data_IF_725933539011
#
_entry.id   IF_725933539011
#
_cell.length_a   1.000
_cell.length_b   1.000
_cell.length_c   1.000
_cell.angle_alpha   90.00
_cell.angle_beta   90.00
_cell.angle_gamma   90.00
#
_symmetry.space_group_name_H-M   'P 1'
#
loop_
_entity.id
_entity.type
_entity.pdbx_description
1 polymer ?
#
# COMPACT_ATOMS: atom_id res chain seq x y z
N UNK A 1 -16.08 17.61 -4.21
CA UNK A 1 -15.13 16.36 -3.13
C UNK A 1 -16.66 15.53 -2.96
N UNK A 2 -16.96 14.40 -3.05
CA UNK A 2 -17.34 13.15 -2.41
C UNK A 2 -16.97 13.01 -0.66
N UNK A 3 -18.21 13.55 -0.57
CA UNK A 3 -17.77 13.19 1.37
C UNK A 3 -18.37 12.08 2.07
N UNK A 4 -17.40 11.03 2.59
CA UNK A 4 -18.10 9.80 2.51
C UNK A 4 -18.05 9.85 4.81
N UNK A 5 -19.06 9.26 4.72
CA UNK A 5 -18.87 9.58 5.93
C UNK A 5 -18.65 8.10 6.87
N UNK A 6 -18.05 8.51 8.11
CA UNK A 6 -17.25 7.50 9.31
C UNK A 6 -18.29 6.58 9.07
N UNK A 7 -17.06 4.98 9.07
CA UNK A 7 -18.14 3.87 9.54
C UNK A 7 -18.12 3.89 11.28
N UNK A 8 -19.43 3.74 11.62
CA UNK A 8 -19.85 3.06 13.28
C UNK A 8 -19.01 1.92 13.61
N UNK A 9 -18.50 2.11 15.06
CA UNK A 9 -17.67 1.70 16.04
C UNK A 9 -17.71 0.02 15.57
N UNK A 10 -17.03 -0.64 15.36
CA UNK A 10 -17.16 -2.40 15.25
C UNK A 10 -18.09 -2.78 13.93
N UNK A 11 -17.93 -1.67 12.79
CA UNK A 11 -18.46 -1.97 11.17
C UNK A 11 -17.14 -2.31 10.88
N UNK A 12 -17.66 -3.53 9.39
CA UNK A 12 -16.56 -4.05 8.75
C UNK A 12 -16.36 -2.78 7.52
N UNK A 13 -14.94 -2.41 7.99
CA UNK A 13 -14.10 -1.54 7.23
C UNK A 13 -14.06 -1.61 5.71
N UNK A 14 -13.93 -2.58 5.16
CA UNK A 14 -14.00 -3.73 4.41
C UNK A 14 -15.34 -3.74 3.39
N UNK A 15 -16.35 -3.48 3.98
CA UNK A 15 -17.35 -3.34 3.37
C UNK A 15 -17.70 -2.25 2.79
N UNK A 16 -17.19 -1.23 3.45
CA UNK A 16 -17.11 0.13 2.95
C UNK A 16 -16.49 0.58 1.95
N UNK A 17 -14.70 -0.24 2.48
CA UNK A 17 -14.09 -0.28 1.19
C UNK A 17 -14.27 -0.17 0.13
N UNK A 18 -15.26 -1.28 -0.12
CA UNK A 18 -15.82 -2.02 -1.21
C UNK A 18 -16.52 -1.29 -2.01
N UNK A 19 -17.72 -0.80 -1.49
CA UNK A 19 -18.72 0.20 -1.28
C UNK A 19 -18.36 1.55 -2.29
N UNK A 20 -16.86 2.19 -1.54
CA UNK A 20 -16.41 2.96 -2.18
C UNK A 20 -15.57 3.30 -3.77
N UNK A 21 -14.33 2.55 -3.41
CA UNK A 21 -13.16 2.16 -4.00
C UNK A 21 -13.81 0.61 -5.05
N UNK A 22 -14.87 0.01 -4.92
CA UNK A 22 -14.80 -1.02 -5.93
C UNK A 22 -14.68 -2.44 -5.50
N UNK A 23 -15.13 -3.68 -6.05
CA UNK A 23 -14.57 -5.16 -5.58
C UNK A 23 -13.23 -5.03 -6.23
N UNK A 24 -12.99 -4.57 -7.78
CA UNK A 24 -11.95 -4.55 -8.39
C UNK A 24 -10.44 -4.20 -7.28
N UNK A 25 -10.43 -2.79 -6.21
CA UNK A 25 -9.85 -2.55 -5.19
C UNK A 25 -9.22 -3.63 -3.95
N UNK A 26 -11.01 -3.84 -3.44
CA UNK A 26 -10.48 -4.87 -2.39
C UNK A 26 -9.81 -5.84 -2.04
N UNK A 27 -9.73 -6.52 -4.00
CA UNK A 27 -9.31 -7.77 -4.13
C UNK A 27 -7.88 -7.46 -4.32
N UNK A 28 -7.61 -6.54 -4.33
CA UNK A 28 -5.75 -6.11 -4.56
C UNK A 28 -5.62 -5.72 -3.06
N UNK A 29 -6.39 -5.31 -2.52
CA UNK A 29 -6.33 -4.55 -0.81
C UNK A 29 -4.68 -5.10 0.41
N UNK A 30 -4.07 -4.60 0.26
CA UNK A 30 -3.18 -5.44 1.46
C UNK A 30 -3.41 -3.82 2.28
N UNK A 31 -4.14 -4.93 3.47
CA UNK A 31 -3.83 -3.82 5.04
C UNK A 31 -2.61 -3.09 5.42
N UNK A 32 -2.56 -2.28 5.76
CA UNK A 32 -1.09 -1.67 6.54
C UNK A 32 -1.90 -1.42 7.95
N UNK A 33 -1.05 -1.89 8.80
CA UNK A 33 -0.84 -1.12 10.22
C UNK A 33 0.57 -0.89 10.71
N UNK A 34 0.97 0.17 10.98
CA UNK A 34 2.43 0.86 10.97
C UNK A 34 2.41 1.67 12.33
N UNK A 35 3.44 1.67 13.23
CA UNK A 35 3.26 2.43 14.00
C UNK A 35 4.90 2.86 14.45
N UNK A 36 5.38 3.83 14.54
CA UNK A 36 6.17 4.10 15.28
C UNK A 36 6.32 5.26 16.22
N UNK A 37 6.15 5.52 17.84
CA UNK A 37 6.23 7.07 18.48
C UNK A 37 4.27 7.43 18.06
N UNK A 38 4.40 8.62 18.15
CA UNK A 38 3.43 8.75 17.67
C UNK A 38 2.57 9.47 16.15
N UNK A 39 3.58 8.38 15.40
CA UNK A 39 2.58 8.22 13.98
C UNK A 39 2.49 6.87 14.16
N UNK A 40 1.35 6.88 13.50
CA UNK A 40 0.33 5.66 13.04
C UNK A 40 -0.18 5.82 11.64
N UNK A 41 0.52 4.94 10.86
CA UNK A 41 -0.11 4.36 9.24
C UNK A 41 -1.22 3.14 9.20
N UNK A 42 -2.10 3.72 8.43
CA UNK A 42 -3.56 2.83 8.63
C UNK A 42 -3.90 2.66 7.30
N UNK A 43 -4.45 1.31 6.72
CA UNK A 43 -5.51 1.72 5.68
C UNK A 43 -4.92 0.48 4.67
N UNK A 44 -5.21 0.52 2.94
CA UNK A 44 -4.60 -0.45 1.99
C UNK A 44 -4.19 0.57 1.32
N UNK A 45 -3.30 -0.91 0.30
CA UNK A 45 -2.21 0.20 -0.60
C UNK A 45 -3.34 -1.29 -1.80
N UNK A 46 -3.25 -1.14 -2.89
CA UNK A 46 -3.23 -2.50 -3.86
C UNK A 46 -1.78 -2.95 -4.03
N UNK A 47 -2.10 -3.85 -4.24
CA UNK A 47 -0.66 -4.43 -4.97
C UNK A 47 -0.66 -4.08 -6.34
N UNK A 48 0.97 -3.20 -6.33
CA UNK A 48 1.07 -2.59 -7.43
C UNK A 48 1.41 -3.48 -8.98
N UNK A 49 1.96 -4.92 -8.60
CA UNK A 49 1.90 -5.65 -9.85
C UNK A 49 0.12 -5.98 -10.48
N UNK A 50 -0.78 -5.41 -9.77
CA UNK A 50 -1.90 -5.90 -10.28
C UNK A 50 -3.08 -4.18 -10.28
N UNK A 51 -2.13 -3.04 -10.18
CA UNK A 51 -2.77 -1.94 -10.41
C UNK A 51 -3.01 -1.85 -11.58
N UNK A 52 -4.16 -1.70 -12.19
CA UNK A 52 -4.83 -0.72 -13.35
C UNK A 52 -5.02 0.79 -13.44
N UNK A 53 -5.10 1.45 -14.71
CA UNK A 53 -5.34 2.76 -15.01
C UNK A 53 -6.34 3.14 -13.88
N UNK A 54 -7.83 2.63 -13.95
CA UNK A 54 -8.86 2.50 -13.26
C UNK A 54 -9.00 2.92 -12.05
N UNK A 55 -7.80 1.84 -11.20
CA UNK A 55 -7.55 1.52 -9.45
C UNK A 55 -6.40 2.73 -9.04
N UNK A 56 -5.85 3.31 -10.00
CA UNK A 56 -5.04 4.26 -9.59
C UNK A 56 -5.62 5.51 -9.77
N UNK A 57 -7.03 5.77 -9.76
CA UNK A 57 -7.50 7.16 -9.74
C UNK A 57 -7.85 6.79 -8.31
N UNK A 58 -7.77 6.10 -7.59
CA UNK A 58 -7.89 5.96 -6.02
C UNK A 58 -6.93 6.39 -5.46
N UNK A 59 -6.58 7.52 -5.20
CA UNK A 59 -5.25 7.89 -4.11
C UNK A 59 -5.99 8.39 -3.14
N UNK A 60 -6.23 8.42 -1.83
CA UNK A 60 -7.18 8.54 -0.81
C UNK A 60 -6.11 8.90 0.59
N UNK A 61 -6.03 9.95 1.10
CA UNK A 61 -5.10 9.77 1.85
C UNK A 61 -5.34 10.63 2.83
N UNK A 62 -5.50 10.51 4.05
CA UNK A 62 -5.69 11.70 5.57
C UNK A 62 -5.04 12.12 5.98
N UNK A 63 -5.09 12.87 6.97
CA UNK A 63 -4.33 13.17 8.02
C UNK A 63 -4.97 13.72 9.23
N UNK A 64 -4.58 12.87 9.99
CA UNK A 64 -5.81 13.63 11.48
C UNK A 64 -7.02 13.30 11.32
N UNK A 65 -7.72 12.58 10.15
CA UNK A 65 -8.47 12.50 10.09
C UNK A 65 -9.18 13.62 8.36
N UNK A 66 -8.95 14.47 7.99
CA UNK A 66 -8.96 15.23 7.36
C UNK A 66 -8.09 14.79 5.56
N UNK A 67 -9.17 14.71 5.01
CA UNK A 67 -8.63 14.13 3.50
C UNK A 67 -7.33 15.41 3.04
N UNK A 68 -6.27 14.71 2.19
CA UNK A 68 -5.48 15.47 1.83
C UNK A 68 -4.91 15.11 0.63
N UNK A 69 -4.14 15.86 -0.15
CA UNK A 69 -3.48 15.67 -1.68
C UNK A 69 -2.19 15.71 -1.57
N UNK A 70 -1.45 15.13 -0.30
CA UNK A 70 0.10 16.13 -0.16
C UNK A 70 1.00 15.45 -0.95
N UNK A 71 2.00 16.32 -1.13
CA UNK A 71 3.15 15.86 -2.35
C UNK A 71 3.86 15.05 -1.63
N UNK A 72 4.42 14.95 -0.77
CA UNK A 72 5.09 14.21 -0.03
C UNK A 72 4.90 12.97 0.40
N UNK A 73 3.70 12.85 1.25
CA UNK A 73 2.83 11.73 1.35
C UNK A 73 2.72 10.71 -0.25
N UNK A 74 2.49 11.40 -1.25
CA UNK A 74 2.51 10.90 -2.64
C UNK A 74 3.70 10.34 -3.19
N UNK A 75 4.91 11.05 -2.82
CA UNK A 75 6.19 10.74 -3.21
C UNK A 75 6.14 9.27 -2.15
N UNK A 76 6.32 9.61 -0.77
CA UNK A 76 6.78 8.23 -0.12
C UNK A 76 5.97 7.08 -0.53
N UNK A 77 4.87 7.02 -1.09
CA UNK A 77 3.95 6.11 -1.64
C UNK A 77 4.49 5.39 -3.06
N UNK A 78 4.30 6.42 -3.91
CA UNK A 78 5.13 6.04 -4.84
C UNK A 78 6.85 5.20 -4.97
N UNK A 79 7.69 6.11 -4.13
CA UNK A 79 8.66 5.06 -4.53
C UNK A 79 8.78 4.05 -3.34
N UNK A 80 8.16 3.49 -2.61
CA UNK A 80 7.81 2.48 -2.30
C UNK A 80 7.40 1.03 -2.96
N UNK A 81 6.30 1.93 -4.23
CA UNK A 81 6.11 1.02 -4.61
C UNK A 81 6.81 0.46 -6.18
N UNK A 82 7.84 1.74 -6.63
CA UNK A 82 8.74 1.80 -7.49
C UNK A 82 9.79 0.35 -7.04
N UNK A 83 10.45 0.67 -6.21
CA UNK A 83 11.49 0.28 -5.57
C UNK A 83 10.82 -1.33 -5.37
N UNK A 84 9.86 -1.96 -5.16
CA UNK A 84 9.25 -3.18 -5.27
C UNK A 84 8.85 -3.91 -6.86
N UNK A 85 8.48 -2.57 -7.44
CA UNK A 85 8.12 -3.25 -9.31
C UNK A 85 9.21 -3.10 -9.95
N UNK A 86 10.01 -2.24 -9.84
CA UNK A 86 11.24 -2.41 -10.70
C UNK A 86 10.96 -1.23 -11.35
N UNK A 87 9.34 -0.09 -11.51
CA UNK A 87 8.90 -0.42 -12.54
C UNK A 87 8.20 1.32 -12.30
N UNK A 88 8.14 2.32 -12.42
CA UNK A 88 7.65 3.95 -12.37
C UNK A 88 5.62 3.41 -12.46
N UNK A 89 5.46 3.43 -11.78
CA UNK A 89 3.63 3.28 -12.28
C UNK A 89 2.99 4.07 -10.79
N UNK A 90 1.61 4.74 -11.31
CA UNK A 90 1.15 5.22 -10.20
C UNK A 90 -0.22 4.35 -9.21
N UNK A 91 0.22 4.07 -7.86
CA UNK A 91 -0.09 3.47 -6.63
C UNK A 91 -1.49 3.79 -6.91
N UNK A 92 -2.84 2.81 -6.29
CA UNK A 92 -3.80 2.75 -5.22
C UNK A 92 -4.11 2.43 -3.87
N UNK A 93 -4.19 3.45 -3.36
CA UNK A 93 -4.24 3.43 -1.91
C UNK A 93 -5.45 4.36 -1.59
N UNK A 94 -5.64 3.56 -0.64
CA UNK A 94 -6.22 4.27 0.79
C UNK A 94 -6.21 4.32 2.05
N UNK A 95 -5.01 5.60 2.57
CA UNK A 95 -4.30 5.60 3.80
C UNK A 95 -4.86 6.69 5.25
N UNK A 96 -4.20 6.48 6.35
CA UNK A 96 -4.72 6.92 7.16
C UNK A 96 -3.17 7.20 7.84
N UNK A 97 -3.04 8.47 7.78
CA UNK A 97 -1.89 9.25 8.72
C UNK A 97 -2.43 9.84 10.10
N UNK A 98 -2.05 9.24 11.12
CA UNK A 98 -2.42 10.08 12.10
C UNK A 98 -0.75 10.47 12.61
N UNK A 99 -1.00 11.75 13.53
CA UNK A 99 0.26 12.23 14.06
C UNK A 99 0.27 13.49 14.98
N UNK A 100 0.67 14.03 16.01
CA UNK A 100 0.38 14.53 16.90
C UNK A 100 0.30 16.11 15.91
N UNK A 101 -0.67 16.72 16.30
CA UNK A 101 -1.36 17.91 15.38
C UNK A 101 -0.15 19.06 15.53
N UNK A 102 1.06 18.86 16.65
CA UNK A 102 1.86 20.20 16.76
C UNK A 102 3.07 19.89 15.72
N UNK A 103 3.38 18.50 15.21
CA UNK A 103 4.04 18.42 13.76
C UNK A 103 3.40 18.28 12.85
N UNK A 104 2.16 18.84 12.33
CA UNK A 104 1.61 19.20 11.20
C UNK A 104 0.90 20.61 11.45
N UNK A 105 1.00 21.38 10.27
CA UNK A 105 0.40 22.33 9.98
C UNK A 105 -0.66 21.97 8.88
N UNK A 106 -2.13 22.45 8.83
CA UNK A 106 -2.72 22.16 8.08
C UNK A 106 -3.18 23.35 7.15
N UNK A 107 -2.77 24.87 7.78
CA UNK A 107 -3.19 26.03 7.24
C UNK A 107 -2.36 26.83 6.41
N UNK A 108 -2.04 25.68 5.40
CA UNK A 108 -0.61 26.12 4.80
C UNK A 108 -1.02 26.69 3.27
N UNK A 109 -2.59 26.54 2.58
CA UNK A 109 -3.03 26.14 1.39
C UNK A 109 -4.59 27.20 1.79
N UNK A 110 -4.94 27.74 1.01
CA UNK A 110 -6.06 28.23 0.86
C UNK A 110 -7.16 27.30 0.94
N UNK A 111 -7.02 26.00 0.37
CA UNK A 111 -7.91 24.90 -0.15
C UNK A 111 -7.38 23.89 0.94
N UNK A 112 -7.10 23.97 1.81
CA UNK A 112 -6.94 22.85 2.80
C UNK A 112 -6.22 21.51 2.41
N UNK A 113 -5.46 21.83 0.88
CA UNK A 113 -5.26 20.28 0.73
C UNK A 113 -3.74 19.39 1.02
N UNK A 114 -3.12 20.83 1.36
CA UNK A 114 -1.56 20.36 1.36
C UNK A 114 -1.36 20.46 2.76
N UNK A 115 -0.62 19.81 3.83
CA UNK A 115 0.02 20.35 4.77
C UNK A 115 1.35 20.38 5.09
N UNK A 116 1.67 20.99 6.20
CA UNK A 116 3.38 20.80 5.87
C UNK A 116 3.70 20.16 7.43
N UNK A 117 4.67 19.22 7.52
CA UNK A 117 5.00 18.62 8.62
C UNK A 117 6.09 19.21 9.08
N UNK A 118 6.48 19.11 10.59
CA UNK A 118 7.65 20.34 10.99
C UNK A 118 8.95 19.29 10.82
N UNK A 119 8.56 17.43 10.96
CA UNK A 119 10.27 16.77 10.51
C UNK A 119 9.35 15.87 9.13
N UNK A 120 9.35 16.77 8.36
CA UNK A 120 8.71 16.29 6.59
C UNK A 120 9.91 14.86 6.34
N UNK A 121 10.86 15.13 6.67
CA UNK A 121 11.79 13.87 6.29
C UNK A 121 11.38 12.48 7.22
N UNK A 122 11.44 12.45 8.22
CA UNK A 122 10.80 11.55 9.08
C UNK A 122 9.83 10.42 8.84
N UNK A 123 8.49 11.71 8.12
CA UNK A 123 7.20 11.53 8.29
C UNK A 123 7.09 10.78 6.75
N UNK A 124 8.11 10.96 5.80
CA UNK A 124 8.47 10.49 4.43
C UNK A 124 8.78 9.19 4.78
N UNK A 125 9.94 9.11 5.53
CA UNK A 125 10.72 7.60 5.51
C UNK A 125 9.77 6.86 6.34
N UNK A 126 8.48 7.24 7.55
CA UNK A 126 8.27 6.29 8.24
C UNK A 126 6.93 5.84 7.18
N UNK A 127 6.19 6.62 6.11
CA UNK A 127 5.09 5.99 5.28
C UNK A 127 5.57 5.15 4.26
N UNK A 128 6.76 5.73 3.63
CA UNK A 128 7.92 4.82 2.93
C UNK A 128 8.12 3.56 3.45
N UNK A 129 8.68 3.01 4.61
CA UNK A 129 9.17 2.12 5.31
C UNK A 129 7.32 0.80 5.71
N UNK A 130 6.47 2.04 5.93
CA UNK A 130 5.49 0.77 6.06
C UNK A 130 4.33 0.61 4.98
N UNK A 131 4.41 1.05 4.21
CA UNK A 131 4.29 0.82 2.55
C UNK A 131 5.05 -0.39 2.20
N UNK A 132 6.10 -0.30 2.03
CA UNK A 132 7.10 -1.62 1.93
C UNK A 132 7.08 -2.67 2.35
N UNK A 133 7.47 -2.25 4.18
CA UNK A 133 7.02 -3.43 4.81
C UNK A 133 5.94 -4.37 4.04
N UNK A 134 4.90 -4.14 4.04
CA UNK A 134 3.45 -4.85 3.34
C UNK A 134 3.76 -5.27 1.80
N UNK A 135 4.26 -4.79 1.51
CA UNK A 135 4.55 -5.32 -0.36
C UNK A 135 5.84 -6.43 0.09
N UNK A 136 6.58 -6.18 0.64
CA UNK A 136 7.48 -7.36 0.97
C UNK A 136 6.99 -8.39 1.55
N UNK A 137 6.26 -8.33 2.73
CA UNK A 137 5.32 -9.40 3.59
C UNK A 137 4.46 -10.57 1.71
N UNK A 138 3.79 -9.28 0.90
CA UNK A 138 2.69 -10.34 0.24
C UNK A 138 4.03 -11.31 -0.69
N UNK A 139 5.03 -10.59 -0.82
CA UNK A 139 5.82 -11.62 -2.11
C UNK A 139 6.70 -12.81 -0.96
N UNK A 140 6.96 -12.50 0.20
CA UNK A 140 7.28 -13.94 1.13
C UNK A 140 6.16 -14.75 0.84
N UNK A 141 4.90 -14.63 1.03
CA UNK A 141 3.69 -14.74 1.28
C UNK A 141 3.09 -16.13 -0.19
N UNK A 142 3.91 -15.28 -1.30
CA UNK A 142 3.63 -15.81 -2.77
C UNK A 142 4.59 -16.47 -2.76
N UNK A 143 5.83 -16.67 -2.11
CA UNK A 143 6.98 -17.57 -2.64
C UNK A 143 6.65 -18.69 -2.15
N UNK A 144 6.29 -18.78 -0.49
CA UNK A 144 5.67 -20.09 0.86
C UNK A 144 4.83 -20.58 -0.19
N UNK A 145 3.42 -20.34 -0.84
CA UNK A 145 2.51 -20.89 -1.32
C UNK A 145 3.12 -21.75 -2.59
N UNK A 146 4.03 -20.84 -3.40
CA UNK A 146 4.70 -21.84 -4.33
C UNK A 146 5.76 -22.83 -4.10
N UNK A 147 6.33 -22.87 -2.90
CA UNK A 147 6.85 -24.06 -2.19
C UNK A 147 6.28 -24.73 -1.44
N UNK A 148 5.65 -25.05 -0.87
CA UNK A 148 4.61 -25.75 -0.56
C UNK A 148 3.29 -26.24 -1.19
N UNK A 149 2.78 -26.65 -2.44
CA UNK A 149 2.86 -26.88 -3.11
C UNK A 149 2.70 -27.01 -4.91
N UNK A 150 3.85 -27.61 -5.16
CA UNK A 150 4.07 -27.85 -6.50
C UNK A 150 3.28 -28.02 -7.63
N UNK A 151 1.95 -28.95 -7.17
CA UNK A 151 0.52 -29.31 -7.88
C UNK A 151 -0.35 -28.57 -8.08
N UNK A 152 -0.12 -26.99 -7.41
CA UNK A 152 -0.91 -25.56 -7.99
C UNK A 152 -0.81 -25.43 -9.71
N UNK A 153 0.25 -25.88 -10.31
CA UNK A 153 0.12 -25.88 -11.91
C UNK A 153 -0.89 -26.22 -12.28
N UNK A 154 -1.68 -27.06 -12.18
CA UNK A 154 -2.74 -28.08 -13.42
C UNK A 154 -3.77 -26.98 -13.42
N UNK A 155 -4.33 -26.53 -11.95
CA UNK A 155 -5.61 -25.65 -12.05
C UNK A 155 -5.30 -24.20 -12.91
N UNK A 156 -4.13 -23.51 -12.23
CA UNK A 156 -4.40 -22.34 -12.97
C UNK A 156 -3.45 -21.42 -14.27
N UNK A 157 -3.25 -22.78 -15.36
CA UNK A 157 -3.23 -22.82 -16.55
C UNK A 157 -3.75 -22.60 -17.40
N UNK A 158 -4.92 -21.52 -17.41
CA UNK A 158 -5.76 -21.01 -18.61
C UNK A 158 -5.58 -19.89 -18.77
N UNK A 159 -4.82 -18.77 -18.10
CA UNK A 159 -4.59 -17.02 -18.21
C UNK A 159 -3.65 -16.98 -17.79
N UNK A 160 -2.89 -16.53 -18.83
CA UNK A 160 -2.00 -15.04 -19.00
C UNK A 160 -0.63 -16.13 -18.74
N UNK A 161 0.24 -16.38 -20.40
CA UNK A 161 1.70 -16.74 -19.97
C UNK A 161 2.22 -15.73 -19.99
N UNK A 162 3.11 -15.78 -19.15
CA UNK A 162 4.65 -15.31 -18.71
C UNK A 162 5.61 -16.12 -19.12
N UNK A 163 6.49 -15.19 -20.49
CA UNK A 163 7.50 -15.15 -20.98
C UNK A 163 8.69 -16.13 -19.81
N UNK A 164 9.34 -17.08 -19.45
CA UNK A 164 10.19 -17.87 -19.19
C UNK A 164 11.23 -16.79 -18.77
N UNK A 165 11.81 -16.79 -17.73
CA UNK A 165 13.47 -16.18 -17.54
C UNK A 165 13.77 -15.74 -16.11
N UNK A 166 13.23 -16.67 -14.99
CA UNK A 166 14.40 -16.07 -13.88
C UNK A 166 13.42 -17.66 -12.60
N UNK A 167 14.12 -17.18 -11.51
CA UNK A 167 13.82 -18.31 -10.68
C UNK A 167 14.13 -19.89 -10.65
N UNK A 168 15.40 -20.21 -10.94
CA UNK A 168 16.18 -21.49 -9.90
C UNK A 168 17.55 -20.89 -10.67
N UNK A 169 17.65 -20.28 -9.28
CA UNK A 169 19.41 -20.78 -8.80
C UNK A 169 19.78 -20.05 -7.18
N UNK A 170 19.29 -20.98 -6.30
CA UNK A 170 19.78 -20.93 -5.06
C UNK A 170 19.21 -21.98 -4.40
N UNK A 171 20.42 -23.26 -4.93
CA UNK A 171 20.09 -24.65 -3.64
C UNK A 171 21.52 -25.31 -3.94
N UNK A 172 22.44 -24.91 -3.89
CA UNK A 172 23.90 -25.47 -3.42
C UNK A 172 24.88 -25.27 -2.64
N UNK A 173 24.31 -25.11 -1.82
CA UNK A 173 25.43 -25.39 -0.48
C UNK A 173 24.38 -25.33 1.25
N UNK A 174 24.49 -26.73 1.42
CA UNK A 174 23.95 -27.34 2.77
C UNK A 174 23.80 -29.02 2.27
N UNK A 175 25.01 -29.58 2.31
CA UNK A 175 25.23 -30.75 2.77
C UNK A 175 26.64 -30.94 3.32
N UNK A 176 26.90 -30.89 4.50
CA UNK A 176 27.67 -30.82 5.58
C UNK A 176 28.31 -32.50 6.23
N UNK A 177 30.02 -32.74 5.83
CA UNK A 177 30.78 -33.70 6.09
C UNK A 177 30.38 -35.02 5.64
#
# INVERSE_FOLDING_TARGET
MRQYRAVPEGGQKERRLGAICGTAFLEQALAIEWQHGDLTLRGWVADPNHTTPALAEIQYCYVNGRMMRDRLINHAIRQACEDKLGADQQPAFVLYLEIDPHQVDVNVHPAKHEVRFHQSRLVHDFIYQGVLSVLQQQLENAAYRWTMNPNLHRVLFRKTAWRRGAIILLNRQFVSQ
#
